data_IF_066910094506
#
_entry.id   IF_066910094506
#
_cell.length_a   1.000
_cell.length_b   1.000
_cell.length_c   1.000
_cell.angle_alpha   90.00
_cell.angle_beta   90.00
_cell.angle_gamma   90.00
#
_symmetry.space_group_name_H-M   'P 1'
#
loop_
_entity.id
_entity.type
_entity.pdbx_description
1 polymer ?
#
# COMPACT_ATOMS: atom_id res chain seq x y z
N UNK A 1 -18.24 9.95 38.57
CA UNK A 1 -17.21 9.60 39.28
C UNK A 1 -17.66 8.35 39.77
N UNK A 2 -18.54 8.72 40.98
CA UNK A 2 -19.29 7.17 41.67
C UNK A 2 -19.38 5.35 40.70
N UNK A 3 -20.43 6.01 39.23
CA UNK A 3 -20.87 4.97 39.14
C UNK A 3 -19.57 3.94 37.73
N UNK A 4 -18.87 4.70 37.47
CA UNK A 4 -17.63 3.98 36.91
C UNK A 4 -16.49 2.89 37.44
N UNK A 5 -16.67 3.41 38.66
CA UNK A 5 -15.79 2.72 39.87
C UNK A 5 -16.44 1.26 40.49
N UNK A 6 -18.05 1.33 40.30
CA UNK A 6 -18.66 0.17 40.62
C UNK A 6 -18.71 -1.14 39.04
N UNK A 7 -18.72 -0.22 38.35
CA UNK A 7 -18.75 -1.44 37.06
C UNK A 7 -17.00 -1.83 36.75
N UNK A 8 -16.28 -0.88 36.75
CA UNK A 8 -15.12 -0.97 36.04
C UNK A 8 -13.47 -1.40 36.86
N UNK A 9 -12.75 -1.96 36.82
CA UNK A 9 -11.85 -2.04 37.77
C UNK A 9 -10.80 -0.58 37.80
N UNK A 10 -10.12 -0.47 38.39
CA UNK A 10 -9.41 0.95 38.58
C UNK A 10 -8.73 1.63 37.56
N UNK A 11 -7.94 0.24 36.87
CA UNK A 11 -6.89 0.95 35.75
C UNK A 11 -7.95 1.05 34.45
N UNK A 12 -8.70 0.77 34.48
CA UNK A 12 -10.02 1.10 33.13
C UNK A 12 -10.77 2.43 33.44
N UNK A 13 -10.61 2.52 34.53
CA UNK A 13 -11.68 3.76 35.18
C UNK A 13 -10.55 5.22 34.94
N UNK A 14 -9.90 5.07 35.33
CA UNK A 14 -8.15 6.07 34.68
C UNK A 14 -8.13 6.13 33.02
N UNK A 15 -8.15 4.88 32.11
CA UNK A 15 -7.99 4.70 30.41
C UNK A 15 -9.29 5.79 29.83
N UNK A 16 -10.40 5.67 30.74
CA UNK A 16 -11.82 6.31 30.54
C UNK A 16 -11.67 7.55 30.94
N UNK A 17 -11.16 8.06 31.86
CA UNK A 17 -11.40 9.71 32.03
C UNK A 17 -10.42 10.19 31.52
N UNK A 18 -9.34 9.63 30.12
CA UNK A 18 -8.39 10.16 29.14
C UNK A 18 -9.31 10.21 27.86
N UNK A 19 -10.40 9.78 27.67
CA UNK A 19 -11.06 10.00 26.37
C UNK A 19 -11.64 11.53 26.52
N UNK A 20 -11.25 12.06 25.44
CA UNK A 20 -11.92 13.44 25.15
C UNK A 20 -12.91 13.43 25.16
N UNK A 21 -13.68 13.67 25.49
CA UNK A 21 -15.32 14.46 25.10
C UNK A 21 -15.49 15.61 24.60
N UNK A 22 -15.93 15.20 23.47
CA UNK A 22 -15.52 16.73 22.68
C UNK A 22 -16.98 17.23 23.60
N UNK A 23 -16.92 18.34 23.91
CA UNK A 23 -17.89 19.60 24.54
C UNK A 23 -18.90 20.02 23.64
N UNK A 24 -19.09 19.48 22.46
CA UNK A 24 -20.22 19.47 21.49
C UNK A 24 -20.32 18.74 20.68
N UNK A 25 -22.26 18.53 20.49
CA UNK A 25 -22.62 17.49 19.18
C UNK A 25 -21.57 17.98 18.00
N UNK A 26 -20.43 17.44 18.12
CA UNK A 26 -20.14 17.24 16.45
C UNK A 26 -20.80 16.16 15.63
N UNK A 27 -21.57 16.52 14.72
CA UNK A 27 -21.97 15.60 13.67
C UNK A 27 -20.97 14.38 13.24
N UNK A 28 -21.43 13.37 13.41
CA UNK A 28 -20.98 12.25 13.32
C UNK A 28 -19.85 11.90 11.52
N UNK A 29 -18.62 12.16 11.40
CA UNK A 29 -18.42 11.76 10.30
C UNK A 29 -17.88 10.16 10.12
N UNK A 30 -18.00 10.42 8.61
CA UNK A 30 -16.87 8.74 8.25
C UNK A 30 -15.48 9.08 8.35
N UNK A 31 -14.56 8.62 8.65
CA UNK A 31 -13.03 8.87 8.39
C UNK A 31 -12.04 7.85 7.89
N UNK A 32 -12.28 8.27 6.97
CA UNK A 32 -11.16 7.26 5.98
C UNK A 32 -9.47 7.25 6.17
N UNK A 33 -9.53 6.13 7.27
CA UNK A 33 -8.37 5.91 7.89
C UNK A 33 -7.04 5.94 7.08
N UNK A 34 -7.00 5.40 5.68
CA UNK A 34 -6.17 5.48 4.62
C UNK A 34 -5.90 6.56 4.03
N UNK A 35 -6.19 7.68 4.36
CA UNK A 35 -5.77 9.31 3.67
C UNK A 35 -5.56 10.03 5.08
N UNK A 36 -3.95 11.05 4.46
CA UNK A 36 -4.06 12.11 5.76
C UNK A 36 -4.89 13.16 5.95
N UNK A 37 -5.87 13.31 4.84
CA UNK A 37 -6.90 13.99 4.91
C UNK A 37 -8.56 13.86 5.51
N UNK A 38 -8.54 12.93 5.83
CA UNK A 38 -9.67 12.00 6.26
C UNK A 38 -10.96 11.61 5.11
N UNK A 39 -10.66 12.40 4.18
CA UNK A 39 -11.42 12.57 3.22
C UNK A 39 -11.49 11.29 2.06
N UNK A 40 -12.44 10.42 1.73
CA UNK A 40 -12.60 9.15 0.89
C UNK A 40 -12.21 10.31 -0.75
N UNK A 41 -11.32 9.40 -1.65
CA UNK A 41 -11.25 9.31 -2.82
C UNK A 41 -11.07 8.50 -3.38
N UNK A 42 -11.47 8.55 -4.74
CA UNK A 42 -11.19 7.16 -5.32
C UNK A 42 -9.67 6.74 -5.98
N UNK A 43 -8.65 7.82 -6.19
CA UNK A 43 -7.42 7.79 -6.34
C UNK A 43 -6.81 7.09 -5.04
N UNK A 44 -6.92 7.38 -3.60
CA UNK A 44 -6.80 6.99 -2.47
C UNK A 44 -6.86 6.03 -2.19
N UNK A 45 -8.41 4.85 -2.34
CA UNK A 45 -8.86 4.44 -2.40
C UNK A 45 -8.21 3.16 -3.45
N UNK A 46 -7.83 3.41 -4.71
CA UNK A 46 -6.98 2.74 -5.56
C UNK A 46 -5.66 2.55 -5.58
N UNK A 47 -5.13 3.60 -4.56
CA UNK A 47 -3.60 3.18 -4.39
C UNK A 47 -3.38 2.65 -2.77
N UNK A 48 -4.48 2.46 -2.20
CA UNK A 48 -4.46 1.56 -1.23
C UNK A 48 -4.35 0.15 -1.45
N UNK A 49 -5.44 -0.12 -2.27
CA UNK A 49 -5.83 -1.35 -2.93
C UNK A 49 -4.83 -1.90 -3.25
N UNK A 50 -3.55 -1.06 -4.01
CA UNK A 50 -2.82 -1.21 -5.02
C UNK A 50 -1.04 -1.42 -4.66
N UNK A 51 -1.27 -0.71 -3.15
CA UNK A 51 -0.17 -0.45 -2.17
C UNK A 51 0.97 -1.57 -2.50
N UNK A 52 0.66 -3.00 -2.42
CA UNK A 52 1.59 -3.95 -2.53
C UNK A 52 2.16 -4.29 -3.68
N UNK A 53 1.27 -4.21 -4.71
CA UNK A 53 2.05 -3.36 -6.44
C UNK A 53 2.99 -2.73 -6.65
N UNK A 54 2.55 -1.46 -6.21
CA UNK A 54 3.30 -0.34 -5.78
C UNK A 54 4.48 -0.17 -5.45
N UNK A 55 4.53 -0.87 -3.90
CA UNK A 55 5.67 -0.95 -3.36
C UNK A 55 6.88 -2.32 -3.33
N UNK A 56 6.50 -2.58 -4.53
CA UNK A 56 7.64 -3.64 -5.28
C UNK A 56 8.55 -2.18 -6.21
N UNK A 57 9.11 -1.37 -5.77
CA UNK A 57 9.87 -0.53 -6.21
C UNK A 57 11.19 -1.58 -7.02
N UNK A 58 10.80 -2.11 -8.04
CA UNK A 58 11.94 -2.64 -9.01
C UNK A 58 12.31 -1.92 -9.29
N UNK A 59 13.49 -2.39 -8.76
CA UNK A 59 14.42 -0.94 -9.40
C UNK A 59 15.25 -1.25 -10.81
N UNK A 60 15.06 -2.21 -10.94
CA UNK A 60 15.05 -2.99 -12.69
C UNK A 60 14.24 -1.82 -13.42
N UNK A 61 13.38 -1.02 -12.99
CA UNK A 61 12.94 -0.22 -13.98
C UNK A 61 13.58 0.58 -14.21
N UNK A 62 14.50 1.20 -13.23
CA UNK A 62 15.23 2.57 -13.46
C UNK A 62 16.38 2.05 -14.36
N UNK A 63 17.15 1.24 -14.26
CA UNK A 63 18.04 0.48 -14.78
C UNK A 63 17.71 0.36 -15.97
N UNK A 64 16.71 -0.15 -16.53
CA UNK A 64 16.18 -0.08 -17.82
C UNK A 64 16.22 1.39 -18.36
N UNK A 65 15.18 1.94 -18.17
CA UNK A 65 15.43 3.40 -18.66
C UNK A 65 16.39 4.23 -18.47
N UNK A 66 16.97 4.10 -17.75
CA UNK A 66 18.59 5.49 -17.46
C UNK A 66 19.47 4.53 -18.70
N UNK A 67 19.31 2.96 -18.78
CA UNK A 67 20.12 2.53 -19.97
C UNK A 67 20.28 3.55 -21.22
N UNK A 68 21.43 3.28 -22.04
CA UNK A 68 21.71 3.79 -23.61
C UNK A 68 21.74 2.94 -24.48
N UNK A 69 20.30 2.33 -24.03
CA UNK A 69 19.28 1.55 -25.02
C UNK A 69 18.25 1.80 -26.36
N UNK A 70 18.09 2.23 -27.07
CA UNK A 70 17.37 2.60 -28.40
C UNK A 70 16.03 1.91 -27.27
N UNK A 71 15.03 3.09 -27.30
CA UNK A 71 13.46 3.17 -26.61
C UNK A 71 12.81 1.91 -26.83
N UNK A 72 12.67 1.55 -28.25
CA UNK A 72 11.72 0.11 -28.47
C UNK A 72 12.71 -1.13 -27.63
N UNK A 73 14.38 -1.46 -27.36
CA UNK A 73 14.72 -2.36 -26.83
C UNK A 73 14.47 -2.26 -25.04
N UNK A 74 14.21 -1.24 -24.79
CA UNK A 74 14.10 -0.73 -23.49
C UNK A 74 13.01 -1.13 -22.92
N UNK A 75 11.71 -0.84 -24.11
CA UNK A 75 10.21 -1.82 -24.16
C UNK A 75 10.40 -2.67 -24.08
N UNK A 76 10.80 -3.18 -24.96
CA UNK A 76 11.06 -5.45 -24.95
C UNK A 76 11.52 -5.36 -24.07
N UNK A 77 12.60 -5.09 -23.13
CA UNK A 77 13.19 -5.69 -21.32
C UNK A 77 12.45 -5.46 -20.69
N UNK A 78 11.63 -4.27 -20.60
CA UNK A 78 10.50 -4.10 -19.68
C UNK A 78 9.09 -4.93 -19.34
N UNK A 79 8.72 -5.69 -20.57
CA UNK A 79 7.81 -6.54 -20.98
C UNK A 79 8.43 -7.96 -20.31
N UNK A 80 9.82 -8.36 -21.05
CA UNK A 80 10.32 -9.74 -20.50
C UNK A 80 10.04 -9.25 -19.37
N UNK A 81 11.27 -8.21 -18.59
CA UNK A 81 11.38 -8.04 -17.16
C UNK A 81 10.08 -8.77 -16.51
N UNK A 82 8.80 -8.29 -16.85
CA UNK A 82 7.46 -7.85 -15.87
C UNK A 82 7.18 -9.41 -16.16
N UNK A 83 7.51 -10.41 -17.11
CA UNK A 83 6.91 -11.83 -17.49
C UNK A 83 5.86 -11.69 -17.92
N UNK A 84 5.67 -10.37 -18.98
CA UNK A 84 4.44 -10.42 -19.97
C UNK A 84 4.62 -10.80 -21.53
N UNK A 85 5.83 -11.10 -21.33
CA UNK A 85 6.38 -12.78 -22.44
C UNK A 85 6.98 -13.84 -22.52
N UNK A 86 6.83 -14.96 -22.38
CA UNK A 86 7.06 -16.07 -22.03
C UNK A 86 7.78 -16.50 -22.86
N UNK A 87 8.76 -15.44 -23.27
CA UNK A 87 9.89 -15.84 -24.18
C UNK A 87 11.09 -16.26 -22.96
N UNK A 88 11.38 -15.68 -21.57
CA UNK A 88 11.53 -16.20 -20.75
C UNK A 88 11.73 -17.88 -20.48
N UNK A 89 10.58 -18.47 -20.33
CA UNK A 89 10.94 -20.17 -20.24
C UNK A 89 10.46 -20.61 -21.80
N UNK A 90 10.38 -19.76 -23.01
CA UNK A 90 10.86 -20.41 -23.99
C UNK A 90 12.25 -20.15 -24.28
N UNK A 91 13.63 -19.20 -23.56
CA UNK A 91 14.83 -18.87 -24.03
C UNK A 91 15.62 -19.90 -23.30
N UNK A 92 15.18 -20.56 -22.21
CA UNK A 92 15.61 -21.42 -21.09
C UNK A 92 14.98 -22.64 -22.12
N UNK A 93 14.07 -22.72 -22.46
CA UNK A 93 13.68 -24.06 -23.27
C UNK A 93 15.03 -24.34 -24.43
N UNK A 94 15.23 -23.15 -25.18
CA UNK A 94 16.31 -23.23 -26.59
C UNK A 94 17.68 -23.17 -26.34
N UNK A 95 17.85 -22.69 -25.06
CA UNK A 95 19.09 -22.70 -24.50
C UNK A 95 19.89 -23.13 -23.45
N UNK A 96 18.94 -24.07 -23.26
CA UNK A 96 19.52 -25.57 -22.19
C UNK A 96 19.90 -25.14 -20.69
N UNK A 97 19.91 -23.85 -20.28
CA UNK A 97 20.40 -23.69 -19.15
C UNK A 97 19.95 -23.94 -17.59
N UNK A 98 19.98 -25.07 -17.42
CA UNK A 98 19.92 -26.34 -16.50
C UNK A 98 20.60 -24.98 -15.54
N UNK A 99 20.13 -25.07 -14.31
CA UNK A 99 20.31 -24.27 -12.82
C UNK A 99 20.30 -25.13 -12.15
#
# INVERSE_FOLDING_TARGET
>A
MAKLSMLFQPKYVQQVDQILILPRDVEDKLIWMKSRNDSFSIKGAYWALNVNRFMECNELWKLIWNSDLHERLKCLRWHIARGALSTGDELDNIFGIEV
#
